data_IF_856465405880
#
_entry.id   IF_856465405880
#
_cell.length_a   1.000
_cell.length_b   1.000
_cell.length_c   1.000
_cell.angle_alpha   90.00
_cell.angle_beta   90.00
_cell.angle_gamma   90.00
#
_symmetry.space_group_name_H-M   'P 1'
#
loop_
_entity.id
_entity.type
_entity.pdbx_description
1 polymer ?
#
# COMPACT_ATOMS: atom_id res chain seq x y z
N UNK A 1 50.87 18.46 10.55
CA UNK A 1 49.98 18.64 11.81
C UNK A 1 48.73 19.09 11.57
N UNK A 2 48.23 19.30 9.77
CA UNK A 2 46.84 19.55 9.69
C UNK A 2 45.77 18.74 9.47
N UNK A 3 46.67 17.19 9.00
CA UNK A 3 46.12 16.08 8.50
C UNK A 3 45.10 15.81 9.71
N UNK A 4 45.75 15.29 10.61
CA UNK A 4 45.32 15.22 12.14
C UNK A 4 43.75 15.99 12.40
N UNK A 5 43.53 16.91 12.55
CA UNK A 5 42.88 17.72 12.64
C UNK A 5 41.49 17.34 11.87
N UNK A 6 42.20 17.22 10.42
CA UNK A 6 40.67 16.97 9.10
C UNK A 6 40.30 15.48 9.90
N UNK A 7 41.10 14.72 10.28
CA UNK A 7 40.53 13.32 10.53
C UNK A 7 39.67 13.07 11.92
N UNK A 8 40.06 14.09 12.87
CA UNK A 8 39.05 14.34 13.99
C UNK A 8 38.27 14.72 13.97
N UNK A 9 37.79 15.65 12.58
CA UNK A 9 36.71 16.19 12.42
C UNK A 9 35.66 15.61 11.53
N UNK A 10 36.54 14.56 10.86
CA UNK A 10 35.69 13.42 9.97
C UNK A 10 35.10 12.46 10.97
N UNK A 11 36.11 12.21 11.97
CA UNK A 11 35.39 11.47 13.22
C UNK A 11 33.92 11.75 14.12
N UNK A 12 34.26 13.32 14.17
CA UNK A 12 33.73 13.57 15.23
C UNK A 12 32.51 14.07 14.36
N UNK A 13 32.01 14.50 13.19
CA UNK A 13 31.18 13.71 12.34
C UNK A 13 30.07 12.61 11.73
N UNK A 14 31.04 11.27 12.08
CA UNK A 14 30.74 10.25 11.98
C UNK A 14 30.13 9.63 13.35
N UNK A 15 30.57 10.68 14.02
CA UNK A 15 30.09 9.67 15.96
C UNK A 15 28.52 11.04 15.81
N UNK A 16 28.56 12.19 15.52
CA UNK A 16 26.96 12.39 15.58
C UNK A 16 25.61 10.69 15.11
N UNK A 17 25.50 10.86 16.32
CA UNK A 17 24.23 9.31 15.93
C UNK A 17 23.84 10.19 14.96
N UNK A 18 23.93 8.79 14.00
CA UNK A 18 23.28 8.44 12.71
C UNK A 18 22.17 8.44 13.66
N UNK A 19 20.64 9.28 13.34
CA UNK A 19 19.40 8.75 13.64
C UNK A 19 19.19 7.54 12.97
N UNK A 20 20.00 6.38 12.63
CA UNK A 20 19.23 5.51 12.79
C UNK A 20 17.78 5.21 12.88
N UNK A 21 16.97 5.37 11.99
CA UNK A 21 15.72 5.49 11.89
C UNK A 21 14.56 4.71 12.57
N UNK A 22 14.72 4.57 14.08
CA UNK A 22 14.08 4.21 15.22
C UNK A 22 12.13 4.86 15.00
N UNK A 23 12.03 5.44 14.19
CA UNK A 23 10.63 5.68 13.96
C UNK A 23 10.24 3.94 14.02
N UNK A 24 9.17 4.07 14.96
CA UNK A 24 8.34 2.87 15.34
C UNK A 24 7.36 2.28 13.50
N UNK A 25 8.05 0.89 12.88
CA UNK A 25 7.63 0.87 11.79
C UNK A 25 6.50 1.19 11.45
N UNK A 26 6.97 1.48 10.34
CA UNK A 26 5.17 2.67 9.88
C UNK A 26 4.58 1.66 9.84
N UNK A 27 2.90 2.37 10.72
CA UNK A 27 2.20 0.85 10.37
C UNK A 27 1.04 0.39 8.58
N UNK A 28 1.78 -0.33 8.34
CA UNK A 28 1.34 -0.86 6.63
C UNK A 28 0.32 -1.26 6.77
N UNK A 29 -0.28 -0.87 5.56
CA UNK A 29 -1.59 -1.95 4.77
C UNK A 29 -1.39 -2.43 3.26
N UNK A 30 -1.47 -3.10 2.85
CA UNK A 30 -1.18 -3.64 1.71
C UNK A 30 -2.63 -3.92 0.77
N UNK A 31 -3.34 -2.85 -0.19
CA UNK A 31 -4.47 -4.07 -0.80
C UNK A 31 -4.23 -4.14 -2.01
N UNK A 32 -4.50 -5.69 -2.29
CA UNK A 32 -4.16 -6.08 -3.53
C UNK A 32 -6.05 -6.83 -4.10
N UNK A 33 -6.10 -5.94 -5.45
CA UNK A 33 -7.32 -6.23 -5.62
C UNK A 33 -7.06 -7.42 -7.03
N UNK A 34 -7.70 -8.34 -7.34
CA UNK A 34 -7.67 -8.57 -8.51
C UNK A 34 -9.19 -8.49 -9.15
N UNK A 35 -8.80 -7.96 -10.53
CA UNK A 35 -9.85 -7.72 -11.42
C UNK A 35 -10.05 -9.08 -12.15
N UNK A 36 -11.63 -9.45 -12.28
CA UNK A 36 -11.98 -10.37 -13.37
C UNK A 36 -13.30 -9.22 -14.32
N UNK A 37 -13.50 -10.30 -15.31
CA UNK A 37 -14.22 -9.55 -16.53
C UNK A 37 -16.05 -9.04 -16.00
N UNK A 38 -15.62 -9.80 -14.19
CA UNK A 38 -17.47 -9.36 -13.75
C UNK A 38 -17.31 -9.88 -12.68
N UNK A 39 -16.12 -9.65 -11.78
CA UNK A 39 -16.29 -9.96 -10.58
C UNK A 39 -14.93 -8.88 -9.90
N UNK A 40 -14.91 -8.60 -8.65
CA UNK A 40 -13.14 -8.33 -7.62
C UNK A 40 -13.54 -8.92 -6.62
N UNK A 41 -12.26 -9.51 -6.53
CA UNK A 41 -11.65 -9.69 -4.90
C UNK A 41 -10.22 -8.56 -4.48
N UNK A 42 -10.96 -8.04 -3.02
CA UNK A 42 -9.59 -7.22 -2.54
C UNK A 42 -9.44 -8.09 -1.42
N UNK A 43 -7.81 -8.22 -1.51
CA UNK A 43 -7.21 -8.68 0.05
C UNK A 43 -6.39 -7.28 0.50
N UNK A 44 -6.62 -7.52 2.02
CA UNK A 44 -6.35 -6.22 2.71
C UNK A 44 -5.69 -7.01 3.61
N UNK A 45 -4.45 -6.62 3.56
CA UNK A 45 -3.46 -7.02 4.71
C UNK A 45 -3.13 -6.28 5.64
N UNK A 46 -2.77 -6.48 6.97
CA UNK A 46 -2.62 -5.52 7.92
C UNK A 46 -1.33 -6.24 8.60
N UNK A 47 -0.48 -6.86 8.28
CA UNK A 47 0.82 -7.65 8.95
C UNK A 47 0.74 -9.17 8.61
N UNK A 48 1.58 -9.87 8.83
CA UNK A 48 1.40 -11.40 8.56
C UNK A 48 0.49 -11.89 9.51
N UNK A 49 -0.17 -13.00 8.67
CA UNK A 49 -1.07 -13.68 9.08
C UNK A 49 -2.37 -13.23 8.82
N UNK A 50 -2.98 -11.15 8.83
CA UNK A 50 -3.71 -10.64 8.92
C UNK A 50 -4.47 -10.36 7.43
N UNK A 51 -4.66 -11.01 7.01
CA UNK A 51 -5.46 -10.45 5.33
C UNK A 51 -7.03 -10.85 5.47
N UNK A 52 -7.86 -10.18 5.20
CA UNK A 52 -9.06 -10.21 5.14
C UNK A 52 -9.38 -9.83 3.68
N UNK A 53 -10.55 -10.89 3.05
CA UNK A 53 -10.72 -11.36 1.73
C UNK A 53 -12.07 -10.63 1.65
N UNK A 54 -12.04 -9.24 0.59
CA UNK A 54 -13.13 -8.85 0.57
C UNK A 54 -13.75 -8.89 -0.96
N UNK A 55 -15.11 -9.94 -1.39
CA UNK A 55 -15.80 -10.32 -2.63
C UNK A 55 -16.54 -9.07 -3.00
N UNK A 56 -16.27 -8.84 -4.28
CA UNK A 56 -17.17 -8.11 -4.77
C UNK A 56 -17.73 -8.57 -5.91
N UNK A 57 -19.43 -9.12 -5.85
CA UNK A 57 -19.78 -9.87 -7.01
C UNK A 57 -20.72 -8.92 -7.89
N UNK A 58 -20.36 -8.88 -9.01
CA UNK A 58 -21.62 -8.38 -10.01
C UNK A 58 -22.56 -8.95 -10.23
N UNK A 59 -23.33 -9.87 -9.66
CA UNK A 59 -24.38 -10.59 -10.48
C UNK A 59 -24.39 -10.77 -11.86
N UNK A 60 -23.82 -10.76 -12.68
CA UNK A 60 -23.78 -10.91 -13.77
C UNK A 60 -24.35 -9.81 -14.87
N UNK A 61 -24.88 -8.97 -14.18
CA UNK A 61 -25.63 -7.96 -14.96
C UNK A 61 -24.75 -7.45 -16.03
N UNK A 62 -25.43 -6.42 -16.83
CA UNK A 62 -24.83 -5.57 -17.66
C UNK A 62 -23.25 -4.49 -17.59
N UNK A 63 -22.33 -4.94 -18.30
CA UNK A 63 -21.28 -4.40 -18.36
C UNK A 63 -21.23 -2.96 -17.48
N UNK A 64 -21.70 -1.75 -17.66
CA UNK A 64 -22.18 -0.85 -16.74
C UNK A 64 -22.77 -0.34 -15.38
N UNK A 65 -23.34 -1.33 -15.38
CA UNK A 65 -24.01 -1.66 -13.31
C UNK A 65 -23.14 -2.30 -12.89
N UNK A 66 -22.45 -3.73 -13.61
CA UNK A 66 -21.10 -3.68 -12.73
C UNK A 66 -20.43 -3.35 -12.39
N UNK A 67 -19.35 -2.45 -13.20
CA UNK A 67 -18.43 -1.28 -13.04
C UNK A 67 -18.69 -0.19 -12.10
N UNK A 68 -20.20 0.14 -12.12
CA UNK A 68 -20.45 0.96 -10.60
C UNK A 68 -20.65 -0.11 -8.98
N UNK A 69 -21.38 -0.88 -9.22
CA UNK A 69 -21.02 -2.18 -7.81
C UNK A 69 -19.08 -2.31 -7.68
N UNK A 70 -18.48 -2.15 -8.51
CA UNK A 70 -17.23 -2.64 -8.52
C UNK A 70 -16.49 -1.27 -8.19
N UNK A 71 -16.38 -0.07 -8.56
CA UNK A 71 -16.19 1.11 -8.25
C UNK A 71 -16.73 1.68 -6.74
N UNK A 72 -17.80 1.81 -6.50
CA UNK A 72 -18.41 1.10 -4.67
C UNK A 72 -17.83 1.13 -4.02
N UNK A 73 -17.50 -0.48 -4.37
CA UNK A 73 -16.69 -0.79 -3.50
C UNK A 73 -15.92 -1.10 -3.10
N UNK A 74 -14.26 -0.83 -4.28
CA UNK A 74 -13.07 0.37 -3.91
C UNK A 74 -13.40 1.48 -3.44
N UNK A 75 -14.29 1.91 -3.28
CA UNK A 75 -14.46 3.41 -3.19
C UNK A 75 -14.58 3.26 -1.15
N UNK A 76 -15.58 2.16 -1.14
CA UNK A 76 -15.60 1.97 0.19
C UNK A 76 -14.61 1.52 1.52
N UNK A 77 -13.50 0.55 0.78
CA UNK A 77 -12.60 0.03 1.22
C UNK A 77 -11.48 1.34 0.94
N UNK A 78 -11.06 2.04 0.46
CA UNK A 78 -10.23 2.92 -0.01
C UNK A 78 -10.38 3.85 1.42
N UNK A 79 -11.79 4.18 1.17
CA UNK A 79 -12.21 5.27 2.18
C UNK A 79 -12.09 5.14 3.30
N UNK A 80 -12.60 3.85 4.01
CA UNK A 80 -12.27 3.16 5.43
C UNK A 80 -10.89 3.17 5.90
N UNK A 81 -9.96 3.24 4.87
CA UNK A 81 -8.26 3.05 5.10
C UNK A 81 -7.74 4.83 5.81
N UNK A 82 -8.62 5.81 4.30
CA UNK A 82 -8.49 7.08 5.03
C UNK A 82 -8.84 7.67 5.96
N UNK A 83 -9.93 7.17 6.37
CA UNK A 83 -10.44 7.06 7.58
C UNK A 83 -10.29 6.47 8.75
N UNK A 84 -9.24 5.45 8.71
CA UNK A 84 -8.20 5.13 9.49
C UNK A 84 -7.09 5.28 9.74
N UNK A 85 -6.82 6.77 8.60
CA UNK A 85 -5.83 7.43 8.88
C UNK A 85 -4.37 7.21 8.04
N UNK A 86 -4.46 6.15 7.28
CA UNK A 86 -3.27 5.34 6.78
C UNK A 86 -3.72 6.41 5.34
N UNK A 87 -2.69 6.35 4.67
CA UNK A 87 -2.58 7.60 3.17
C UNK A 87 -1.74 6.38 1.98
N UNK A 88 -2.55 6.20 0.87
CA UNK A 88 -1.91 5.99 -0.16
C UNK A 88 -0.31 6.12 -0.57
N UNK A 89 1.00 5.13 -0.28
CA UNK A 89 2.14 5.79 -0.98
C UNK A 89 2.72 5.37 -2.35
N UNK A 90 2.17 4.01 -2.72
CA UNK A 90 2.38 3.98 -4.17
C UNK A 90 0.96 2.79 -4.85
N UNK A 91 1.03 2.72 -5.92
CA UNK A 91 0.09 1.53 -6.64
C UNK A 91 1.10 1.22 -7.54
N UNK A 92 0.50 -0.07 -7.71
CA UNK A 92 1.13 -0.60 -9.17
C UNK A 92 0.45 -1.62 -9.43
N UNK A 93 0.01 -1.98 -10.95
CA UNK A 93 -0.81 -2.83 -11.82
C UNK A 93 0.00 -3.57 -12.67
N UNK A 94 -0.73 -5.11 -12.70
CA UNK A 94 -0.16 -5.82 -13.54
C UNK A 94 -1.12 -6.42 -14.78
N UNK A 95 -1.16 -6.28 -15.84
CA UNK A 95 -2.46 -6.75 -16.60
C UNK A 95 -2.02 -7.88 -17.16
N UNK A 96 -2.85 -8.84 -17.39
CA UNK A 96 -3.11 -10.60 -17.89
C UNK A 96 -3.54 -10.20 -19.49
N UNK A 97 -2.87 -10.62 -20.28
CA UNK A 97 -3.58 -10.94 -21.38
C UNK A 97 -4.56 -11.45 -21.73
N UNK A 98 -6.06 -11.16 -21.66
CA UNK A 98 -6.91 -11.96 -21.60
C UNK A 98 -8.56 -11.83 -21.08
N UNK A 99 -7.98 -11.58 -19.11
CA UNK A 99 -9.19 -12.16 -18.39
C UNK A 99 -8.94 -11.09 -17.33
N UNK A 100 -8.40 -10.47 -16.91
CA UNK A 100 -7.86 -9.46 -15.68
C UNK A 100 -6.80 -8.72 -15.68
N UNK A 101 -6.40 -8.08 -14.27
CA UNK A 101 -5.25 -7.47 -14.08
C UNK A 101 -5.45 -7.55 -12.32
N UNK A 102 -3.84 -7.79 -12.21
CA UNK A 102 -3.76 -7.26 -10.45
C UNK A 102 -3.30 -5.86 -10.17
N UNK A 103 -4.27 -5.09 -9.22
CA UNK A 103 -3.49 -3.91 -9.00
C UNK A 103 -3.30 -4.02 -7.25
N UNK A 104 -1.91 -3.44 -7.04
CA UNK A 104 -1.45 -3.19 -5.62
C UNK A 104 -1.30 -1.99 -5.25
N UNK A 105 -2.03 -1.52 -4.45
CA UNK A 105 -1.56 -0.84 -3.26
C UNK A 105 -1.28 -0.94 -1.70
N UNK A 106 -0.16 0.30 -1.70
CA UNK A 106 0.30 0.36 -0.51
C UNK A 106 0.13 1.29 0.16
N UNK A 107 -0.39 1.51 1.36
CA UNK A 107 -1.16 2.11 2.26
C UNK A 107 -0.16 2.19 4.04
N UNK A 108 0.29 3.74 4.19
CA UNK A 108 1.25 3.72 5.42
C UNK A 108 0.12 4.76 6.28
N UNK A 109 0.05 4.33 7.55
CA UNK A 109 -0.33 5.84 8.63
C UNK A 109 1.00 5.91 9.25
N UNK A 110 1.07 7.69 9.13
CA UNK A 110 2.19 8.46 9.67
C UNK A 110 1.38 8.65 11.05
N UNK A 111 2.13 8.18 12.53
CA UNK A 111 2.09 8.61 13.40
C UNK A 111 2.60 9.91 14.02
#
# INVERSE_FOLDING_TARGET
MKKLLLLCACLLALASPLRAQTAPPADIVVVRIQDYRTSAVLFITRGEGKTERVAIDSKGLSLDKNMTAVSEGYFKVIENLYREGYALQNSSSISFQGDGGVTTYLFIKNH
#
